data_IF_337931117397
#
_entry.id   IF_337931117397
#
_cell.length_a   1.000
_cell.length_b   1.000
_cell.length_c   1.000
_cell.angle_alpha   90.00
_cell.angle_beta   90.00
_cell.angle_gamma   90.00
#
_symmetry.space_group_name_H-M   'P 1'
#
loop_
_entity.id
_entity.type
_entity.pdbx_description
1 polymer ?
#
# COMPACT_ATOMS: atom_id res chain seq x y z
N UNK A 1 84.24 -1.89 -47.07
CA UNK A 1 83.57 -0.86 -46.69
C UNK A 1 81.97 -1.25 -46.38
N UNK A 2 81.58 -1.39 -45.32
CA UNK A 2 80.97 -0.21 -44.35
C UNK A 2 79.69 0.31 -45.08
N UNK A 3 78.46 -0.12 -45.22
CA UNK A 3 77.69 -0.10 -43.30
C UNK A 3 76.14 -0.19 -43.66
N UNK A 4 75.43 -0.47 -42.99
CA UNK A 4 74.03 0.30 -42.39
C UNK A 4 73.36 -0.21 -43.50
N UNK A 5 71.42 -0.05 -43.05
CA UNK A 5 71.14 -0.59 -41.55
C UNK A 5 69.92 -1.20 -41.63
N UNK A 6 69.83 -2.54 -40.78
CA UNK A 6 68.52 -2.87 -40.53
C UNK A 6 67.54 -1.61 -40.32
N UNK A 7 66.37 -1.85 -40.60
CA UNK A 7 65.02 -1.77 -39.79
C UNK A 7 63.86 -2.41 -40.90
N UNK A 8 63.55 -3.28 -40.11
CA UNK A 8 62.40 -4.69 -39.77
C UNK A 8 61.43 -3.68 -40.27
N UNK A 9 60.48 -3.99 -41.62
CA UNK A 9 59.06 -3.68 -41.44
C UNK A 9 58.75 -4.53 -40.40
N UNK A 10 58.23 -3.59 -39.47
CA UNK A 10 57.34 -4.56 -38.22
C UNK A 10 55.80 -3.34 -38.24
N UNK A 11 55.24 -3.42 -39.27
CA UNK A 11 54.07 -2.93 -39.02
C UNK A 11 53.50 -3.73 -38.17
N UNK A 12 53.56 -2.96 -36.73
CA UNK A 12 52.58 -3.39 -35.77
C UNK A 12 51.02 -2.90 -36.06
N UNK A 13 50.31 -3.31 -36.63
CA UNK A 13 48.88 -3.25 -36.52
C UNK A 13 48.73 -3.95 -35.16
N UNK A 14 48.32 -2.84 -34.35
CA UNK A 14 48.01 -3.05 -33.00
C UNK A 14 46.37 -3.78 -33.32
N UNK A 15 46.12 -4.92 -33.24
CA UNK A 15 45.08 -5.62 -33.70
C UNK A 15 44.44 -5.54 -31.97
N UNK A 16 43.92 -4.27 -31.64
CA UNK A 16 43.30 -4.12 -30.52
C UNK A 16 41.92 -4.84 -30.58
N UNK A 17 41.76 -5.96 -30.54
CA UNK A 17 41.32 -7.20 -30.32
C UNK A 17 40.87 -7.24 -28.73
N UNK A 18 39.32 -6.37 -28.51
CA UNK A 18 38.42 -6.26 -27.48
C UNK A 18 38.09 -7.63 -27.19
N UNK A 19 38.74 -8.34 -26.18
CA UNK A 19 38.71 -9.23 -25.37
C UNK A 19 37.51 -9.40 -24.15
N UNK A 20 36.38 -10.15 -25.00
CA UNK A 20 35.29 -10.26 -24.05
C UNK A 20 35.37 -11.51 -23.46
N UNK A 21 34.86 -11.57 -21.91
CA UNK A 21 34.17 -12.96 -21.51
C UNK A 21 32.55 -12.63 -20.67
N UNK A 22 32.14 -14.20 -20.98
CA UNK A 22 30.81 -13.68 -20.80
C UNK A 22 30.47 -15.26 -19.76
N UNK A 23 29.09 -15.21 -18.78
CA UNK A 23 28.52 -15.98 -18.34
C UNK A 23 26.85 -15.40 -18.35
N UNK A 24 26.42 -16.69 -18.63
CA UNK A 24 24.88 -16.75 -18.51
C UNK A 24 24.04 -17.17 -17.34
N UNK A 25 23.59 -16.29 -16.60
CA UNK A 25 22.91 -16.74 -15.36
C UNK A 25 20.83 -16.94 -15.74
N UNK A 26 20.67 -17.98 -15.65
CA UNK A 26 19.03 -18.00 -15.61
C UNK A 26 18.32 -17.99 -14.12
N UNK A 27 17.27 -17.22 -14.30
CA UNK A 27 16.53 -16.94 -12.95
C UNK A 27 15.30 -16.86 -13.19
N UNK A 28 14.09 -16.78 -12.14
CA UNK A 28 12.64 -17.00 -12.08
C UNK A 28 12.28 -16.00 -10.65
N UNK A 29 11.40 -15.42 -11.36
CA UNK A 29 11.13 -13.88 -10.01
C UNK A 29 9.25 -14.65 -10.02
N UNK A 30 8.92 -15.12 -8.99
CA UNK A 30 7.58 -15.23 -8.79
C UNK A 30 6.47 -13.90 -8.78
N UNK A 31 5.24 -14.13 -9.11
CA UNK A 31 4.15 -13.29 -9.09
C UNK A 31 4.26 -13.33 -7.77
N UNK A 32 4.05 -12.13 -6.68
CA UNK A 32 3.70 -11.93 -5.19
C UNK A 32 2.69 -11.06 -5.16
N UNK A 33 1.55 -11.47 -4.34
CA UNK A 33 0.71 -10.71 -3.70
C UNK A 33 0.52 -10.82 -2.30
N UNK A 34 0.41 -9.88 -1.63
CA UNK A 34 0.59 -10.81 -0.18
C UNK A 34 0.03 -9.31 0.51
N UNK A 35 -0.73 -8.89 1.66
CA UNK A 35 -1.08 -7.71 2.01
C UNK A 35 -1.41 -8.54 3.75
N UNK A 36 -1.42 -7.35 4.67
CA UNK A 36 -1.82 -7.46 5.43
C UNK A 36 -2.47 -6.28 6.42
N UNK A 37 -2.53 -5.95 7.55
CA UNK A 37 -2.68 -4.95 8.29
C UNK A 37 -2.46 -4.76 9.43
N UNK A 38 -1.87 -3.57 9.80
CA UNK A 38 -0.32 -3.83 10.88
C UNK A 38 -0.71 -2.72 11.83
N UNK A 39 -0.66 -2.77 13.23
CA UNK A 39 -0.68 -4.18 14.23
C UNK A 39 -1.60 -5.23 14.24
N UNK A 40 -2.13 -6.48 14.64
CA UNK A 40 -3.33 -7.46 14.40
C UNK A 40 -4.19 -6.51 15.67
N UNK A 41 -5.71 -7.32 15.61
CA UNK A 41 -6.38 -7.16 17.00
C UNK A 41 -7.04 -5.67 17.09
N UNK A 42 -8.39 -5.41 17.66
CA UNK A 42 -9.34 -4.92 17.81
C UNK A 42 -9.42 -3.59 18.18
N UNK A 43 -9.87 -2.64 18.15
CA UNK A 43 -10.02 -1.29 18.67
C UNK A 43 -11.21 -0.75 19.17
N UNK A 44 -11.67 0.22 19.55
CA UNK A 44 -12.72 0.57 20.31
C UNK A 44 -12.89 2.13 19.68
N UNK A 45 -13.94 2.17 19.11
CA UNK A 45 -14.53 3.96 19.06
C UNK A 45 -16.05 4.24 19.47
N UNK A 46 -16.13 5.31 20.91
CA UNK A 46 -16.98 5.03 21.30
C UNK A 46 -17.48 6.36 20.93
N UNK A 47 -19.00 6.39 20.72
CA UNK A 47 -19.92 8.45 20.60
C UNK A 47 -20.00 8.08 21.93
N UNK A 48 -19.53 9.52 22.42
CA UNK A 48 -20.08 9.70 23.80
C UNK A 48 -21.52 11.15 23.86
N UNK A 49 -22.21 10.77 24.95
CA UNK A 49 -23.84 11.08 24.98
C UNK A 49 -23.37 12.71 25.59
N UNK A 50 -24.17 13.72 24.72
CA UNK A 50 -24.33 15.23 25.25
C UNK A 50 -24.95 15.59 26.93
N UNK A 51 -24.08 16.21 27.52
CA UNK A 51 -24.37 16.75 28.84
C UNK A 51 -25.59 17.62 29.00
N UNK A 52 -26.16 18.01 27.58
CA UNK A 52 -26.94 19.22 27.87
C UNK A 52 -28.30 18.78 26.90
N UNK A 53 -29.91 18.86 26.93
CA UNK A 53 -30.29 18.53 26.34
C UNK A 53 -30.58 19.17 25.05
N UNK A 54 -30.42 18.75 24.16
CA UNK A 54 -30.34 19.55 22.52
C UNK A 54 -29.08 19.33 21.83
N UNK A 55 -28.13 19.19 22.62
CA UNK A 55 -26.61 19.24 21.67
C UNK A 55 -26.71 17.64 21.26
N UNK A 56 -25.46 18.11 19.77
CA UNK A 56 -25.19 17.05 19.51
C UNK A 56 -24.16 15.60 20.01
N UNK A 57 -24.03 14.07 19.95
CA UNK A 57 -23.17 13.49 20.55
C UNK A 57 -21.77 14.05 20.32
N UNK A 58 -21.12 12.98 21.31
CA UNK A 58 -19.70 13.24 20.41
C UNK A 58 -19.29 12.49 19.42
N UNK A 59 -18.34 12.32 18.50
CA UNK A 59 -17.98 11.26 17.47
C UNK A 59 -16.60 11.09 18.36
N UNK A 60 -16.42 9.78 18.28
CA UNK A 60 -15.13 9.53 18.68
C UNK A 60 -13.89 10.24 18.15
N UNK A 61 -12.60 9.75 18.83
CA UNK A 61 -11.62 10.23 18.37
C UNK A 61 -10.86 9.38 17.14
N UNK A 62 -10.57 9.57 16.19
CA UNK A 62 -10.64 8.27 15.25
C UNK A 62 -9.21 7.60 15.35
N UNK A 63 -9.32 6.37 15.11
CA UNK A 63 -8.03 5.30 15.00
C UNK A 63 -7.04 5.56 14.28
N UNK A 64 -6.07 6.06 14.56
CA UNK A 64 -4.61 5.78 13.45
C UNK A 64 -3.84 4.74 13.77
N UNK A 65 -3.92 3.86 14.66
CA UNK A 65 -2.82 2.76 14.85
C UNK A 65 -2.85 1.61 13.77
N UNK A 66 -3.71 1.67 12.75
CA UNK A 66 -3.54 0.54 11.90
C UNK A 66 -3.02 1.31 10.65
N UNK A 67 -1.98 -0.15 9.86
CA UNK A 67 -1.52 0.46 9.13
C UNK A 67 -1.49 -1.01 7.46
N UNK A 68 -1.74 -0.68 6.43
CA UNK A 68 -2.04 -1.29 5.20
C UNK A 68 0.24 -1.89 5.08
N UNK A 69 0.28 -2.96 4.85
CA UNK A 69 1.63 -3.70 4.55
C UNK A 69 1.31 -4.45 3.28
N UNK A 70 2.16 -4.40 2.24
CA UNK A 70 2.29 -5.44 0.95
C UNK A 70 3.52 -5.52 0.80
N UNK A 71 3.53 -6.98 0.21
CA UNK A 71 4.49 -7.07 -0.85
C UNK A 71 3.81 -7.41 -2.52
N UNK A 72 4.24 -7.18 -3.86
CA UNK A 72 3.45 -6.91 -4.82
C UNK A 72 4.98 -7.40 -5.58
N UNK A 73 4.37 -8.66 -6.87
CA UNK A 73 5.41 -8.87 -7.76
C UNK A 73 4.20 -8.59 -9.13
N UNK A 74 3.92 -7.91 -9.84
CA UNK A 74 3.00 -7.93 -10.81
C UNK A 74 3.72 -8.80 -11.99
N UNK A 75 3.18 -9.56 -13.11
CA UNK A 75 3.08 -10.31 -14.37
C UNK A 75 3.55 -8.87 -15.34
N UNK A 76 4.99 -9.34 -15.90
CA UNK A 76 5.29 -8.77 -17.42
C UNK A 76 4.00 -8.57 -17.84
N UNK A 77 4.10 -6.71 -18.05
CA UNK A 77 2.82 -6.21 -18.81
C UNK A 77 1.15 -6.48 -17.96
N UNK A 78 1.19 -6.97 -16.92
CA UNK A 78 0.32 -7.22 -16.27
C UNK A 78 -0.24 -6.08 -15.21
N UNK A 79 -1.64 -5.60 -14.91
CA UNK A 79 -2.13 -4.68 -14.49
C UNK A 79 -1.69 -4.20 -12.97
N UNK A 80 -1.53 -2.69 -12.67
CA UNK A 80 -1.31 -2.60 -11.30
C UNK A 80 -2.43 -2.80 -10.34
N UNK A 81 -2.11 -3.61 -9.11
CA UNK A 81 -2.97 -3.60 -8.53
C UNK A 81 -3.69 -2.37 -7.43
N UNK A 82 -5.00 -2.77 -6.84
CA UNK A 82 -5.77 -1.97 -5.87
C UNK A 82 -5.72 -2.69 -4.80
N UNK A 83 -5.87 -2.12 -4.02
CA UNK A 83 -6.72 -2.55 -2.09
C UNK A 83 -7.93 -1.81 -2.37
N UNK A 84 -9.49 -2.50 -1.72
CA UNK A 84 -10.56 -2.06 -1.30
C UNK A 84 -10.79 -2.59 -0.32
N UNK A 85 -11.73 -1.94 0.56
CA UNK A 85 -12.01 -1.63 2.03
C UNK A 85 -13.92 -2.18 1.74
N UNK A 86 -14.27 -2.99 2.71
CA UNK A 86 -16.04 -2.78 2.68
C UNK A 86 -15.82 -2.97 4.46
N UNK A 87 -17.14 -2.66 5.09
CA UNK A 87 -17.83 -3.28 5.88
C UNK A 87 -18.79 -4.80 5.79
N UNK A 88 -18.58 -5.48 6.99
CA UNK A 88 -19.74 -6.11 7.11
C UNK A 88 -21.10 -6.16 6.70
N UNK A 89 -21.22 -4.78 8.14
CA UNK A 89 -22.60 -4.46 8.05
C UNK A 89 -22.23 -2.31 8.06
N UNK A 90 -23.42 -1.87 8.05
CA UNK A 90 -23.48 -0.63 7.85
C UNK A 90 -24.45 -0.35 9.31
N UNK A 91 -24.14 1.07 10.14
CA UNK A 91 -25.08 1.45 11.38
C UNK A 91 -26.61 2.77 10.65
N UNK A 92 -26.99 2.38 10.73
CA UNK A 92 -28.06 3.43 10.50
C UNK A 92 -28.05 4.35 11.06
N UNK A 93 -27.58 5.97 10.66
CA UNK A 93 -27.06 7.14 10.89
C UNK A 93 -25.80 7.41 11.39
N UNK A 94 -25.18 6.25 11.21
CA UNK A 94 -23.53 6.23 11.50
C UNK A 94 -22.48 6.27 9.45
N UNK A 95 -21.59 7.19 9.45
CA UNK A 95 -21.04 7.00 8.58
C UNK A 95 -19.63 6.35 9.07
N UNK A 96 -19.49 5.21 8.82
CA UNK A 96 -17.78 4.71 8.83
C UNK A 96 -17.16 4.97 7.69
N UNK A 97 -16.03 5.66 8.39
CA UNK A 97 -15.07 6.37 7.01
C UNK A 97 -13.84 5.79 7.37
N UNK A 98 -12.74 5.68 6.28
CA UNK A 98 -11.68 5.34 6.39
C UNK A 98 -10.92 5.93 5.41
N UNK A 99 -9.34 6.14 5.41
CA UNK A 99 -8.37 7.43 4.77
C UNK A 99 -7.26 6.50 5.15
N UNK A 100 -6.76 6.04 3.83
CA UNK A 100 -5.54 5.15 3.48
C UNK A 100 -4.43 6.69 3.21
N UNK A 101 -3.18 6.63 3.83
CA UNK A 101 -1.95 7.96 4.23
C UNK A 101 -1.66 7.91 2.74
N UNK A 102 -0.74 8.97 2.75
CA UNK A 102 0.39 8.55 1.11
C UNK A 102 1.30 7.35 1.77
N UNK A 103 1.88 6.69 1.15
CA UNK A 103 3.00 5.40 2.04
C UNK A 103 4.02 6.06 2.33
N UNK A 104 4.54 5.47 3.53
CA UNK A 104 5.53 5.53 4.37
C UNK A 104 6.68 4.72 4.46
N UNK A 105 7.86 4.88 4.97
CA UNK A 105 8.72 3.68 5.58
C UNK A 105 9.76 3.61 4.64
N UNK A 106 10.87 2.63 4.80
CA UNK A 106 11.68 2.03 3.63
C UNK A 106 11.37 1.07 2.76
N UNK A 107 9.80 0.97 2.04
CA UNK A 107 9.59 0.22 1.33
C UNK A 107 10.18 0.61 0.13
N UNK A 108 9.93 0.22 -0.95
CA UNK A 108 10.47 0.69 -2.57
C UNK A 108 9.27 0.13 -3.63
N UNK A 109 9.50 0.54 -4.62
CA UNK A 109 8.63 0.44 -5.72
C UNK A 109 7.48 1.44 -5.85
N UNK A 110 6.38 1.08 -6.43
CA UNK A 110 5.73 1.91 -7.26
C UNK A 110 4.30 1.64 -6.21
N UNK A 111 4.34 1.84 -4.97
CA UNK A 111 3.68 2.01 -4.16
C UNK A 111 1.93 2.34 -4.02
N UNK A 112 1.46 2.69 -4.94
CA UNK A 112 0.15 3.19 -5.35
C UNK A 112 -0.24 4.74 -4.86
N UNK A 113 -1.31 4.98 -4.63
CA UNK A 113 -1.56 6.69 -4.36
C UNK A 113 -3.44 5.87 -4.02
N UNK A 114 -3.61 6.93 -2.49
CA UNK A 114 -4.44 6.75 -1.94
C UNK A 114 -5.67 7.33 -2.53
N UNK A 115 -6.89 7.27 -2.51
CA UNK A 115 -8.48 7.45 -3.07
C UNK A 115 -9.20 8.81 -2.14
N UNK A 116 -8.17 9.12 -1.20
CA UNK A 116 -8.71 10.18 -0.20
C UNK A 116 -9.74 9.50 0.89
N UNK A 117 -10.36 10.40 1.55
CA UNK A 117 -10.92 9.19 2.67
C UNK A 117 -12.85 9.25 1.84
N UNK A 118 -12.82 8.38 2.15
CA UNK A 118 -13.69 7.35 2.01
C UNK A 118 -14.98 7.07 2.86
N UNK A 119 -16.41 6.87 2.43
CA UNK A 119 -17.03 6.21 3.70
C UNK A 119 -17.25 4.91 2.99
N UNK A 120 -17.52 3.59 3.95
CA UNK A 120 -17.45 2.57 3.50
C UNK A 120 -18.68 1.54 3.65
N UNK A 121 -19.14 1.25 2.89
CA UNK A 121 -20.21 0.49 2.68
C UNK A 121 -20.00 -0.97 2.79
N UNK A 122 -21.45 -2.17 2.45
CA UNK A 122 -20.95 -3.69 1.93
C UNK A 122 -20.29 -3.54 0.64
N UNK A 123 -20.44 -2.93 0.05
CA UNK A 123 -20.02 -2.59 -1.21
C UNK A 123 -18.57 -2.42 -1.02
N UNK A 124 -17.34 -3.11 -1.43
CA UNK A 124 -16.20 -2.88 -1.80
C UNK A 124 -15.93 -1.28 -2.35
N UNK A 125 -15.04 -0.30 -1.60
CA UNK A 125 -14.90 0.73 -2.44
C UNK A 125 -13.41 0.41 -2.68
N UNK A 126 -12.71 0.97 -3.53
CA UNK A 126 -11.10 1.46 -3.63
C UNK A 126 -10.78 2.53 -2.48
N UNK A 127 -9.63 2.20 -2.10
CA UNK A 127 -8.56 3.37 -0.90
C UNK A 127 -7.34 3.36 -1.05
N UNK A 128 -6.96 2.19 -2.48
CA UNK A 128 -5.30 2.42 -2.63
C UNK A 128 -5.41 2.19 -4.35
N UNK A 129 -5.27 2.54 -5.13
CA UNK A 129 -4.52 2.48 -6.70
C UNK A 129 -3.41 2.37 -7.23
N UNK A 130 -3.03 1.71 -8.52
CA UNK A 130 -1.97 1.75 -9.47
C UNK A 130 -0.44 1.30 -8.32
N UNK A 131 -1.06 0.34 -7.66
CA UNK A 131 0.32 -0.50 -7.18
C UNK A 131 0.82 -1.74 -7.92
N UNK A 132 2.29 -1.12 -8.50
CA UNK A 132 2.59 -2.53 -9.38
C UNK A 132 3.83 -3.09 -8.50
N UNK A 133 5.03 -3.40 -9.13
CA UNK A 133 5.86 -4.06 -8.24
C UNK A 133 6.68 -2.92 -6.95
N UNK A 134 6.18 -3.51 -6.21
CA UNK A 134 6.92 -3.21 -4.24
C UNK A 134 6.53 -3.72 -3.27
N UNK A 135 7.06 -3.90 -2.11
CA UNK A 135 7.40 -3.68 -1.30
C UNK A 135 7.03 -2.54 -0.08
N UNK A 136 6.30 -2.44 1.19
CA UNK A 136 6.09 -1.36 1.90
C UNK A 136 6.71 -1.49 2.93
N UNK A 137 7.91 -2.52 3.81
CA UNK A 137 7.95 -3.02 4.51
C UNK A 137 6.89 -3.52 5.55
N UNK A 138 7.42 -3.69 7.15
CA UNK A 138 6.42 -4.75 7.58
C UNK A 138 6.19 -4.17 9.53
N UNK A 139 4.96 -3.87 9.60
CA UNK A 139 4.24 -3.25 10.72
C UNK A 139 3.95 -2.22 11.12
N UNK A 140 3.90 -1.24 11.89
CA UNK A 140 3.86 -0.02 12.10
C UNK A 140 4.62 1.37 11.10
N UNK A 141 4.08 2.26 10.67
CA UNK A 141 5.25 3.21 10.33
C UNK A 141 5.67 2.82 8.75
N UNK A 142 4.86 1.42 8.00
CA UNK A 142 5.39 1.35 6.90
C UNK A 142 4.15 1.19 5.84
N UNK A 143 4.38 1.36 4.48
CA UNK A 143 3.33 1.14 4.21
C UNK A 143 2.33 2.20 4.33
N UNK A 144 0.85 2.25 4.10
CA UNK A 144 -0.09 3.44 4.08
C UNK A 144 -0.93 3.27 5.66
N UNK A 145 -0.70 4.27 6.35
CA UNK A 145 -1.05 4.48 7.56
C UNK A 145 -2.78 4.60 7.34
N UNK A 146 -3.72 4.21 8.37
CA UNK A 146 -5.37 3.80 8.46
C UNK A 146 -5.24 4.51 9.33
N UNK A 147 -6.25 5.90 8.85
CA UNK A 147 -7.42 6.87 9.54
C UNK A 147 -8.26 6.03 9.54
N UNK A 148 -8.98 5.71 10.73
CA UNK A 148 -10.58 5.31 10.69
C UNK A 148 -11.78 5.97 11.54
N UNK A 149 -12.47 6.48 11.26
CA UNK A 149 -13.26 7.79 12.40
C UNK A 149 -14.63 7.42 12.17
N UNK A 150 -15.58 7.04 12.84
CA UNK A 150 -16.98 7.43 13.08
C UNK A 150 -18.01 8.88 12.84
N UNK A 151 -18.74 9.24 12.25
CA UNK A 151 -19.31 10.23 12.64
C UNK A 151 -20.80 10.19 12.66
N UNK A 152 -21.39 10.84 13.09
CA UNK A 152 -23.01 10.77 12.80
C UNK A 152 -23.35 11.44 11.56
N UNK A 153 -24.37 10.63 11.14
CA UNK A 153 -25.21 10.79 9.79
C UNK A 153 -26.80 11.24 10.14
N UNK A 154 -27.04 10.94 9.47
CA UNK A 154 -29.28 10.92 9.86
C UNK A 154 -29.14 10.70 11.29
N UNK A 155 -29.65 11.92 11.66
CA UNK A 155 -29.81 11.54 13.21
C UNK A 155 -30.79 11.04 13.67
N UNK A 156 -31.81 11.04 12.64
CA UNK A 156 -33.41 10.55 12.99
C UNK A 156 -33.10 9.04 13.07
N UNK A 157 -31.72 8.27 12.32
CA UNK A 157 -32.05 6.89 12.40
C UNK A 157 -31.04 6.34 13.51
N UNK A 158 -30.52 7.28 14.31
CA UNK A 158 -29.68 6.92 15.43
C UNK A 158 -30.64 5.67 16.53
N UNK A 159 -29.84 4.79 16.80
CA UNK A 159 -30.44 3.69 17.29
C UNK A 159 -29.28 3.78 18.91
N UNK A 160 -29.82 3.63 19.83
CA UNK A 160 -28.50 2.91 21.10
C UNK A 160 -27.91 1.38 20.49
N UNK A 161 -26.61 1.45 20.70
CA UNK A 161 -25.91 0.25 20.45
C UNK A 161 -25.09 -0.20 21.23
N UNK A 162 -24.93 -1.70 21.66
CA UNK A 162 -23.93 -1.84 22.44
C UNK A 162 -23.32 -3.08 22.08
N UNK A 163 -21.86 -2.95 22.43
CA UNK A 163 -20.63 -3.85 21.53
C UNK A 163 -20.84 -4.38 20.36
N UNK A 164 -21.24 -3.62 19.50
CA UNK A 164 -21.61 -3.77 17.90
C UNK A 164 -20.26 -3.71 17.38
N UNK A 165 -19.78 -5.06 17.04
CA UNK A 165 -18.52 -5.58 16.30
C UNK A 165 -18.97 -4.64 14.59
N UNK A 166 -18.20 -4.38 14.13
CA UNK A 166 -18.21 -4.59 12.45
C UNK A 166 -16.80 -4.38 12.11
N UNK A 167 -16.98 -5.24 10.84
CA UNK A 167 -15.52 -5.85 10.88
C UNK A 167 -15.21 -4.73 9.43
N UNK A 168 -14.01 -4.18 8.84
CA UNK A 168 -13.40 -4.09 7.96
C UNK A 168 -12.65 -4.84 7.48
N UNK A 169 -13.29 -5.38 6.26
CA UNK A 169 -12.26 -6.38 4.82
C UNK A 169 -11.82 -5.79 4.19
N UNK A 170 -10.13 -6.36 4.05
CA UNK A 170 -9.80 -5.27 2.92
C UNK A 170 -9.40 -6.56 2.33
N UNK A 171 -8.93 -6.36 0.68
CA UNK A 171 -8.57 -7.20 -0.38
C UNK A 171 -7.68 -6.34 -1.44
N UNK A 172 -6.78 -6.94 -1.91
CA UNK A 172 -5.49 -6.78 -2.76
C UNK A 172 -5.84 -7.26 -4.12
N UNK A 173 -6.23 -6.76 -4.92
CA UNK A 173 -6.92 -7.18 -6.35
C UNK A 173 -5.57 -6.65 -7.63
N UNK A 174 -5.62 -6.82 -8.74
CA UNK A 174 -5.48 -6.31 -10.12
C UNK A 174 -7.18 -5.34 -9.58
#
# INVERSE_FOLDING_TARGET
>A
MILIRSLLLLVFFIFSGVFYSQTTVTMTLPIVTLMDIEPTGSFTLNFTAPTEAGNALGNPTPNTSKWVNYTSAIAPGGLTRKITASVNKVIAGVNIRLQAAAASGAGGGTLGTSSGQVTLTTTPVTIISGIGGAYTGNGANNGHALTISLTTNTYANLQAQANTAIVITYTITE
#
